data_IF_987603190245
#
_entry.id   IF_987603190245
#
_cell.length_a   1.000
_cell.length_b   1.000
_cell.length_c   1.000
_cell.angle_alpha   90.00
_cell.angle_beta   90.00
_cell.angle_gamma   90.00
#
_symmetry.space_group_name_H-M   'P 1'
#
loop_
_entity.id
_entity.type
_entity.pdbx_description
1 polymer ?
#
# COMPACT_ATOMS: atom_id res chain seq x y z
N UNK A 1 6.07 -0.54 -17.66
CA UNK A 1 6.64 0.04 -16.14
C UNK A 1 5.99 1.28 -15.84
N UNK A 2 5.87 2.05 -16.63
CA UNK A 2 4.70 3.45 -16.22
C UNK A 2 3.78 3.08 -15.29
N UNK A 3 2.62 2.28 -15.85
CA UNK A 3 1.46 1.54 -15.28
C UNK A 3 1.78 1.26 -13.87
N UNK A 4 2.81 0.71 -13.32
CA UNK A 4 3.22 -0.13 -12.41
C UNK A 4 4.12 1.21 -11.33
N UNK A 5 4.28 1.84 -11.51
CA UNK A 5 5.28 3.36 -10.75
C UNK A 5 3.37 4.42 -10.66
N UNK A 6 2.22 4.05 -11.67
CA UNK A 6 1.39 4.81 -11.47
C UNK A 6 0.44 3.78 -9.98
N UNK A 7 0.52 3.14 -10.07
CA UNK A 7 0.08 1.84 -8.88
C UNK A 7 0.68 2.31 -7.82
N UNK A 8 2.02 2.30 -7.51
CA UNK A 8 2.77 2.56 -6.63
C UNK A 8 2.13 3.53 -5.98
N UNK A 9 2.11 5.00 -6.88
CA UNK A 9 2.00 6.56 -6.69
C UNK A 9 0.78 6.28 -5.60
N UNK A 10 -0.61 5.48 -6.33
CA UNK A 10 -1.80 5.61 -6.02
C UNK A 10 -1.41 4.96 -4.83
N UNK A 11 -1.21 4.12 -4.64
CA UNK A 11 -0.88 3.22 -2.77
C UNK A 11 -0.52 4.76 -2.11
N UNK A 12 0.59 5.18 -2.13
CA UNK A 12 1.18 5.92 -1.24
C UNK A 12 0.20 6.99 -1.09
N UNK A 13 -0.33 7.44 -1.93
CA UNK A 13 -1.69 8.41 -2.02
C UNK A 13 -2.52 7.93 -0.84
N UNK A 14 -2.63 6.72 -1.42
CA UNK A 14 -3.89 5.92 -0.51
C UNK A 14 -3.03 5.88 1.62
N UNK A 15 -2.17 5.57 1.55
CA UNK A 15 -1.59 5.39 2.50
C UNK A 15 -1.58 6.67 3.29
N UNK A 16 -1.33 7.93 2.45
CA UNK A 16 -1.65 9.53 3.31
C UNK A 16 -3.45 9.74 3.66
N UNK A 17 -4.30 9.25 3.28
CA UNK A 17 -5.58 9.94 3.20
C UNK A 17 -5.90 8.73 4.07
N UNK A 18 -5.61 7.55 4.42
CA UNK A 18 -6.06 6.56 5.95
C UNK A 18 -5.39 7.21 7.08
N UNK A 19 -3.86 7.60 6.95
CA UNK A 19 -3.48 7.77 7.96
C UNK A 19 -3.97 9.16 8.54
N UNK A 20 -4.13 10.44 7.74
CA UNK A 20 -5.10 11.70 7.67
C UNK A 20 -6.29 11.34 8.37
N UNK A 21 -7.04 10.15 7.66
CA UNK A 21 -8.59 10.13 8.17
C UNK A 21 -8.87 9.26 9.63
N UNK A 22 -7.84 8.84 10.14
CA UNK A 22 -7.60 8.17 11.24
C UNK A 22 -7.13 9.60 12.19
N UNK A 23 -6.37 10.38 11.88
CA UNK A 23 -5.85 11.79 12.64
C UNK A 23 -7.44 12.11 13.38
N UNK A 24 -8.41 12.34 12.03
CA UNK A 24 -9.75 13.19 12.42
C UNK A 24 -10.60 12.41 12.79
N UNK A 25 -10.55 10.76 13.18
CA UNK A 25 -11.60 10.07 13.72
C UNK A 25 -11.83 10.74 15.49
N UNK A 26 -11.57 11.95 16.00
CA UNK A 26 -11.71 12.47 17.25
C UNK A 26 -12.54 13.42 16.98
N UNK A 27 -13.86 13.74 16.29
CA UNK A 27 -14.95 14.59 15.79
C UNK A 27 -15.87 14.07 16.54
N UNK A 28 -16.50 14.86 16.10
CA UNK A 28 -18.24 14.69 16.49
C UNK A 28 -18.79 12.87 15.97
N UNK A 29 -19.92 12.21 15.97
CA UNK A 29 -20.17 10.60 16.45
C UNK A 29 -20.51 11.11 14.79
N UNK A 30 -21.43 11.82 14.00
CA UNK A 30 -21.40 11.81 12.26
C UNK A 30 -20.35 12.01 11.25
N UNK A 31 -19.36 12.68 12.18
CA UNK A 31 -18.16 13.18 11.24
C UNK A 31 -17.32 11.42 11.57
N UNK A 32 -17.26 11.24 12.61
CA UNK A 32 -16.96 9.47 12.92
C UNK A 32 -17.16 8.57 11.79
N UNK A 33 -18.41 9.07 11.71
CA UNK A 33 -19.06 7.40 10.93
C UNK A 33 -18.19 7.80 8.88
N UNK A 34 -18.89 8.83 8.39
CA UNK A 34 -18.54 8.89 7.56
C UNK A 34 -16.92 9.02 7.05
N UNK A 35 -16.01 9.18 8.21
CA UNK A 35 -14.38 9.23 8.05
C UNK A 35 -14.19 7.19 8.29
N UNK A 36 -15.07 6.78 9.00
CA UNK A 36 -15.02 5.13 8.93
C UNK A 36 -15.24 4.19 7.62
N UNK A 37 -15.94 4.84 6.78
CA UNK A 37 -16.57 4.23 5.42
C UNK A 37 -15.93 4.53 4.13
N UNK A 38 -14.99 6.12 4.44
CA UNK A 38 -13.95 6.46 3.62
C UNK A 38 -12.73 5.29 3.93
N UNK A 39 -12.26 5.66 5.00
CA UNK A 39 -11.40 4.26 5.56
C UNK A 39 -10.94 3.43 4.77
N UNK A 40 -12.35 2.47 5.27
CA UNK A 40 -12.44 1.39 4.90
C UNK A 40 -12.31 0.98 3.41
N UNK A 41 -12.77 2.15 2.15
CA UNK A 41 -12.84 2.13 0.60
C UNK A 41 -11.24 2.46 0.66
N UNK A 42 -10.49 3.42 1.03
CA UNK A 42 -9.40 3.58 0.60
C UNK A 42 -8.42 2.51 1.10
N UNK A 43 -8.51 1.08 2.67
CA UNK A 43 -7.79 0.60 3.00
C UNK A 43 -8.20 -0.61 1.66
N UNK A 44 -9.43 -1.17 1.58
CA UNK A 44 -9.82 -2.19 0.44
C UNK A 44 -9.15 -1.75 -0.48
N UNK A 45 -9.07 -0.91 -1.46
CA UNK A 45 -8.12 -0.11 -2.87
C UNK A 45 -6.72 -0.79 -2.76
N UNK A 46 -6.00 0.31 -1.15
CA UNK A 46 -5.08 -0.02 -1.17
C UNK A 46 -4.83 -1.93 -1.26
N UNK A 47 -5.16 -2.33 -0.31
CA UNK A 47 -5.22 -4.02 -0.30
C UNK A 47 -5.02 -4.40 -1.59
N UNK A 48 -6.19 -4.24 -2.89
CA UNK A 48 -6.05 -4.62 -4.09
C UNK A 48 -4.87 -3.76 -4.64
N UNK A 49 -4.20 -2.40 -4.96
CA UNK A 49 -3.75 -2.22 -5.46
C UNK A 49 -2.44 -2.88 -5.11
N UNK A 50 -1.95 -3.60 -3.90
CA UNK A 50 -0.79 -4.15 -3.30
C UNK A 50 -1.25 -5.63 -4.22
N UNK A 51 -2.05 -6.16 -4.06
CA UNK A 51 -2.06 -7.54 -4.94
C UNK A 51 -1.65 -7.19 -6.45
N UNK A 52 -2.32 -6.56 -7.34
CA UNK A 52 -1.96 -5.97 -8.57
C UNK A 52 -0.82 -5.61 -8.99
N UNK A 53 -0.17 -5.23 -7.96
CA UNK A 53 1.59 -4.47 -8.24
C UNK A 53 2.30 -5.49 -7.96
N UNK A 54 2.23 -6.69 -7.03
CA UNK A 54 3.24 -7.93 -6.70
C UNK A 54 3.00 -8.52 -7.94
N UNK A 55 2.00 -8.94 -8.47
CA UNK A 55 1.51 -9.95 -9.77
C UNK A 55 2.14 -9.77 -11.16
N UNK A 56 1.97 -8.26 -11.21
CA UNK A 56 2.53 -7.68 -12.10
C UNK A 56 4.25 -7.57 -12.27
N UNK A 57 4.75 -7.19 -10.88
CA UNK A 57 6.05 -7.21 -10.73
C UNK A 57 6.38 -9.05 -11.11
N UNK A 58 5.88 -9.50 -10.39
CA UNK A 58 6.14 -11.22 -10.72
C UNK A 58 5.94 -11.79 -12.09
N UNK A 59 4.97 -11.07 -13.02
CA UNK A 59 5.15 -11.26 -14.06
C UNK A 59 6.13 -10.62 -15.13
N UNK A 60 6.88 -9.88 -14.51
CA UNK A 60 7.81 -9.01 -15.38
C UNK A 60 8.93 -9.84 -14.74
N UNK A 61 8.72 -10.46 -13.88
CA UNK A 61 10.41 -11.01 -13.28
C UNK A 61 10.58 -12.71 -13.96
N UNK A 62 9.12 -12.83 -14.39
CA UNK A 62 9.21 -14.33 -15.14
C UNK A 62 9.90 -14.50 -16.64
N UNK A 63 9.13 -12.81 -17.21
CA UNK A 63 9.10 -12.79 -18.86
C UNK A 63 10.93 -12.44 -18.83
N UNK A 64 11.35 -12.17 -17.80
CA UNK A 64 13.03 -11.90 -18.18
C UNK A 64 13.85 -13.50 -17.69
N UNK A 65 13.25 -14.34 -17.41
CA UNK A 65 14.10 -15.62 -16.95
C UNK A 65 13.87 -16.09 -18.31
N UNK A 66 12.98 -16.07 -19.03
CA UNK A 66 12.72 -16.79 -20.20
C UNK A 66 13.55 -16.20 -21.76
N UNK A 67 14.03 -15.11 -21.19
CA UNK A 67 14.74 -14.11 -22.60
C UNK A 67 16.67 -14.87 -22.65
N UNK A 68 16.61 -14.83 -23.92
CA UNK A 68 18.41 -15.08 -24.12
C UNK A 68 19.33 -14.24 -23.56
N UNK A 69 20.30 -14.86 -22.41
CA UNK A 69 21.08 -14.12 -21.79
C UNK A 69 22.25 -13.08 -22.76
N UNK A 70 22.12 -13.20 -24.05
CA UNK A 70 22.76 -12.41 -25.08
C UNK A 70 21.98 -10.96 -25.16
N UNK A 71 21.18 -10.63 -24.86
CA UNK A 71 20.22 -9.49 -25.24
C UNK A 71 20.84 -8.48 -24.10
N UNK A 72 21.79 -7.34 -24.76
CA UNK A 72 22.02 -6.10 -24.14
C UNK A 72 20.65 -5.43 -23.22
N UNK A 73 19.62 -5.65 -24.23
CA UNK A 73 18.10 -5.12 -23.18
C UNK A 73 17.53 -6.34 -21.96
N UNK A 74 18.24 -7.00 -22.16
CA UNK A 74 17.79 -8.40 -20.43
C UNK A 74 18.47 -7.71 -19.36
N UNK A 75 19.85 -7.32 -19.49
CA UNK A 75 20.09 -6.58 -18.41
C UNK A 75 19.27 -4.97 -17.86
N UNK A 76 19.06 -4.47 -18.84
CA UNK A 76 17.99 -2.96 -18.74
C UNK A 76 16.96 -3.33 -18.21
N UNK A 77 15.99 -4.33 -18.46
CA UNK A 77 14.82 -4.64 -17.63
C UNK A 77 14.66 -5.66 -16.65
N UNK A 78 15.84 -6.18 -16.53
CA UNK A 78 15.96 -6.75 -14.65
C UNK A 78 16.65 -5.40 -13.80
N UNK A 79 17.16 -4.46 -14.44
CA UNK A 79 17.74 -3.68 -13.14
C UNK A 79 16.14 -2.46 -13.32
N UNK A 80 15.30 -2.32 -14.30
CA UNK A 80 14.15 -1.70 -13.99
C UNK A 80 13.12 -2.19 -13.35
N UNK A 81 13.18 -4.01 -13.74
CA UNK A 81 12.36 -4.49 -12.43
C UNK A 81 12.37 -4.96 -11.12
N UNK A 82 13.35 -4.61 -11.05
CA UNK A 82 14.41 -4.73 -9.64
C UNK A 82 14.42 -3.47 -8.88
N UNK A 83 13.90 -2.25 -9.61
CA UNK A 83 13.84 -1.04 -9.05
C UNK A 83 12.46 -1.02 -8.78
N UNK A 84 11.23 -1.43 -9.50
CA UNK A 84 10.22 -1.36 -8.85
C UNK A 84 9.64 -2.33 -8.01
N UNK A 85 10.20 -3.59 -7.73
CA UNK A 85 10.22 -4.55 -6.54
C UNK A 85 10.67 -3.66 -5.26
N UNK A 86 11.94 -2.80 -5.96
CA UNK A 86 12.68 -2.26 -4.47
C UNK A 86 11.20 -1.32 -3.53
N UNK A 87 10.93 -0.11 -4.83
CA UNK A 87 9.71 0.55 -4.58
C UNK A 87 8.58 0.06 -4.06
N UNK A 88 8.01 -1.22 -4.57
CA UNK A 88 6.99 -1.88 -4.21
C UNK A 88 7.40 -2.33 -2.10
N UNK A 89 7.88 -3.23 -2.12
CA UNK A 89 8.67 -2.92 -1.04
C UNK A 89 8.33 -2.18 -0.10
N UNK A 90 9.49 -1.05 -0.43
CA UNK A 90 9.36 0.42 0.36
C UNK A 90 7.47 0.35 0.89
N UNK A 91 7.44 0.57 -0.50
CA UNK A 91 5.29 1.07 -0.01
C UNK A 91 4.61 -0.14 0.80
N UNK A 92 4.81 -1.31 0.67
CA UNK A 92 4.09 -2.31 1.52
C UNK A 92 4.65 -2.31 2.71
N UNK A 93 6.01 -2.02 3.06
CA UNK A 93 6.41 -1.26 4.68
C UNK A 93 5.88 -0.35 5.22
N UNK A 94 5.71 0.96 4.62
CA UNK A 94 5.04 1.76 4.91
C UNK A 94 3.42 1.87 4.82
N UNK A 95 3.02 0.64 4.37
CA UNK A 95 1.39 0.17 4.88
C UNK A 95 1.17 -0.15 6.11
N UNK A 96 2.19 -1.50 6.03
CA UNK A 96 2.12 -2.44 7.07
C UNK A 96 2.53 -1.86 8.42
N UNK A 97 3.25 -0.37 8.44
CA UNK A 97 3.45 0.57 9.71
C UNK A 97 2.34 0.17 10.14
N UNK A 98 1.57 1.59 9.11
CA UNK A 98 0.22 2.64 9.28
C UNK A 98 -0.82 1.74 9.63
N UNK A 99 -1.03 0.45 9.41
CA UNK A 99 -2.11 -0.79 10.02
C UNK A 99 -1.79 -1.01 11.06
N UNK A 100 -0.21 -0.88 11.51
CA UNK A 100 0.29 -1.37 13.13
C UNK A 100 -0.52 -1.03 14.05
N UNK A 101 0.26 0.53 13.57
CA UNK A 101 -0.13 2.16 14.43
C UNK A 101 -1.79 2.05 14.87
N UNK A 102 -2.09 1.96 13.41
CA UNK A 102 -4.02 2.35 13.86
C UNK A 102 -4.69 0.90 14.82
N UNK A 103 -4.08 -0.15 13.87
CA UNK A 103 -4.61 -1.57 15.24
C UNK A 103 -4.02 -0.89 16.71
N UNK A 104 -2.98 -0.34 17.28
CA UNK A 104 -2.48 -0.07 18.63
C UNK A 104 -3.62 1.22 19.07
N UNK A 105 -3.87 2.11 18.40
CA UNK A 105 -4.60 3.46 18.49
C UNK A 105 -6.00 2.84 18.88
N UNK A 106 -6.41 1.76 18.02
CA UNK A 106 -8.04 1.48 18.46
C UNK A 106 -8.00 0.75 19.72
N UNK A 107 -7.18 -0.49 20.04
CA UNK A 107 -6.98 -1.15 21.12
C UNK A 107 -6.82 0.23 22.38
N UNK A 108 -6.28 0.83 22.12
CA UNK A 108 -5.69 2.14 23.62
C UNK A 108 -7.40 2.68 23.69
N UNK A 109 -7.92 2.74 22.45
CA UNK A 109 -8.86 4.01 22.82
C UNK A 109 -10.22 2.28 23.76
N UNK A 110 -10.51 1.54 23.29
CA UNK A 110 -11.07 0.20 24.08
C UNK A 110 -10.71 0.18 25.41
N UNK A 111 -9.43 0.32 25.63
CA UNK A 111 -8.96 0.04 26.63
C UNK A 111 -9.41 1.40 28.17
N UNK A 112 -9.93 2.34 26.81
CA UNK A 112 -10.44 3.39 27.79
C UNK A 112 -11.69 3.05 28.08
N UNK A 113 -12.09 2.53 27.42
CA UNK A 113 -14.02 3.07 27.42
C UNK A 113 -14.48 1.33 28.60
N UNK A 114 -13.24 0.45 28.19
CA UNK A 114 -13.65 -0.52 29.48
C UNK A 114 -13.15 -0.03 30.76
N UNK A 115 -12.44 0.74 31.14
CA UNK A 115 -11.65 1.32 32.39
C UNK A 115 -12.53 2.33 32.93
N UNK A 116 -14.00 2.46 32.43
CA UNK A 116 -14.68 3.28 33.04
C UNK A 116 -16.37 2.46 33.23
#
# INVERSE_FOLDING_TARGET
VSKIQDMIRQIQENIGRIDDLHARSLGTIKEEEESKQKLEGYTSNTKQLLVQVKDKIRKLESLNLGLPPTSGDLEVRKAQTANLRQKFLETLQSYQNIEYQNRQKFRARMERQYKI
#
